data_IF_534838107033
#
_entry.id   IF_534838107033
#
_cell.length_a   1.000
_cell.length_b   1.000
_cell.length_c   1.000
_cell.angle_alpha   90.00
_cell.angle_beta   90.00
_cell.angle_gamma   90.00
#
_symmetry.space_group_name_H-M   'P 1'
#
loop_
_entity.id
_entity.type
_entity.pdbx_description
1 polymer ?
#
# COMPACT_ATOMS: atom_id res chain seq x y z
N UNK A 1 -3.28 5.05 1.48
CA UNK A 1 -4.43 3.66 1.43
C UNK A 1 -6.02 4.00 2.43
N UNK A 2 -6.90 3.46 1.84
CA UNK A 2 -8.14 3.54 3.25
C UNK A 2 -8.60 2.12 3.28
N UNK A 3 -8.80 1.71 4.04
CA UNK A 3 -9.77 0.32 4.38
C UNK A 3 -11.19 0.72 4.70
N UNK A 4 -11.66 0.03 3.43
CA UNK A 4 -12.81 0.56 2.70
C UNK A 4 -13.07 1.01 1.42
N UNK A 5 -14.40 1.54 0.87
CA UNK A 5 -14.14 1.51 -0.45
C UNK A 5 -14.76 3.01 -0.69
N UNK A 6 -14.21 3.63 -1.28
CA UNK A 6 -14.41 5.00 -1.56
C UNK A 6 -15.41 5.63 -2.28
N UNK A 7 -16.09 6.58 -2.35
CA UNK A 7 -17.37 6.63 -2.85
C UNK A 7 -17.82 7.88 -2.81
N UNK A 8 -18.14 8.61 -4.14
CA UNK A 8 -19.08 9.81 -3.63
C UNK A 8 -20.83 9.36 -4.04
N UNK A 9 -21.87 10.22 -2.60
CA UNK A 9 -23.13 10.07 -2.93
C UNK A 9 -23.31 11.52 -2.71
N UNK A 10 -24.10 11.85 -3.70
CA UNK A 10 -24.67 13.49 -3.70
C UNK A 10 -23.66 14.27 -3.45
N UNK A 11 -22.50 14.36 -4.18
CA UNK A 11 -21.28 15.20 -3.83
C UNK A 11 -20.27 15.02 -2.70
N UNK A 12 -20.68 14.41 -1.64
CA UNK A 12 -20.14 13.90 -0.61
C UNK A 12 -19.40 13.13 -0.57
N UNK A 13 -17.95 13.03 -0.04
CA UNK A 13 -17.36 11.83 0.09
C UNK A 13 -18.08 10.98 1.08
N UNK A 14 -17.81 9.93 0.70
CA UNK A 14 -18.50 8.49 1.12
C UNK A 14 -17.24 7.63 1.97
N UNK A 15 -16.85 6.61 3.14
CA UNK A 15 -16.35 4.99 3.00
C UNK A 15 -17.75 4.23 2.87
N UNK A 16 -17.61 3.47 2.09
CA UNK A 16 -18.67 2.10 2.73
C UNK A 16 -17.58 1.20 3.39
N UNK A 17 -18.02 0.53 4.21
CA UNK A 17 -17.35 -0.22 4.79
C UNK A 17 -17.99 -1.83 4.93
N UNK A 18 -19.10 -2.19 3.78
CA UNK A 18 -19.54 -3.33 4.00
C UNK A 18 -18.03 -4.23 3.08
N UNK A 19 -17.84 -5.29 3.58
CA UNK A 19 -16.84 -6.45 3.28
C UNK A 19 -15.51 -5.89 3.46
N UNK A 20 -15.42 -5.41 4.49
CA UNK A 20 -14.12 -5.66 4.91
C UNK A 20 -13.60 -6.11 6.22
N UNK A 21 -14.20 -7.30 6.77
CA UNK A 21 -14.18 -7.82 7.48
C UNK A 21 -12.88 -8.84 8.09
N UNK A 22 -11.79 -9.53 8.23
CA UNK A 22 -10.83 -9.69 8.75
C UNK A 22 -9.79 -9.17 8.04
N UNK A 23 -9.59 -8.10 8.04
CA UNK A 23 -8.47 -7.36 7.82
C UNK A 23 -7.78 -7.30 9.10
N UNK A 24 -7.90 -7.26 9.72
CA UNK A 24 -7.30 -7.12 11.17
C UNK A 24 -6.76 -8.08 11.57
N UNK A 25 -6.98 -9.33 11.22
CA UNK A 25 -6.48 -11.12 11.52
C UNK A 25 -5.44 -10.86 11.37
N UNK A 26 -4.47 -10.59 10.17
CA UNK A 26 -2.78 -11.15 9.63
C UNK A 26 -2.62 -9.62 9.29
N UNK A 27 -1.02 -9.02 9.01
CA UNK A 27 -0.39 -8.44 8.36
C UNK A 27 -0.99 -8.51 7.29
N UNK A 28 -0.68 -7.12 6.18
CA UNK A 28 -0.83 -7.10 4.95
C UNK A 28 0.32 -7.12 4.93
N UNK A 29 0.83 -7.58 3.38
CA UNK A 29 2.23 -7.77 3.05
C UNK A 29 2.57 -6.80 1.78
N UNK A 30 3.03 -5.73 1.96
CA UNK A 30 3.71 -5.12 0.70
C UNK A 30 4.59 -5.47 0.28
N UNK A 31 4.58 -5.72 -1.22
CA UNK A 31 5.82 -5.60 -1.80
C UNK A 31 6.31 -4.74 -2.96
N UNK A 32 7.41 -4.75 -3.03
CA UNK A 32 8.14 -3.84 -3.94
C UNK A 32 9.15 -4.29 -4.45
N UNK A 33 9.06 -4.38 -6.08
CA UNK A 33 10.35 -4.89 -7.12
C UNK A 33 10.45 -3.46 -7.48
N UNK A 34 12.06 -3.61 -8.26
CA UNK A 34 12.35 -2.80 -9.49
C UNK A 34 12.94 -3.76 -10.47
N UNK A 35 13.18 -2.71 -11.47
CA UNK A 35 13.59 -3.21 -12.97
C UNK A 35 15.36 -3.99 -12.73
N UNK A 36 15.52 -3.90 -11.72
CA UNK A 36 17.48 -4.17 -11.76
C UNK A 36 17.13 -5.23 -10.50
N UNK A 37 16.35 -6.19 -10.10
CA UNK A 37 15.92 -6.95 -9.62
C UNK A 37 16.02 -7.14 -7.92
N UNK A 38 15.62 -6.01 -6.99
CA UNK A 38 15.91 -5.16 -5.89
C UNK A 38 13.95 -5.85 -5.38
N UNK A 39 13.75 -6.22 -4.20
CA UNK A 39 12.45 -7.24 -3.69
C UNK A 39 12.10 -7.37 -2.46
N UNK A 40 11.75 -5.97 -2.11
CA UNK A 40 11.30 -5.56 -0.75
C UNK A 40 10.08 -6.46 0.07
N UNK A 41 9.41 -6.81 1.12
CA UNK A 41 8.73 -6.47 1.76
C UNK A 41 8.17 -5.90 3.09
N UNK A 42 7.76 -5.57 3.15
CA UNK A 42 7.09 -4.86 4.71
C UNK A 42 5.42 -5.30 4.84
N UNK A 43 5.43 -5.62 6.46
CA UNK A 43 4.18 -6.15 6.87
C UNK A 43 3.77 -5.00 7.42
N UNK A 44 2.36 -4.66 7.69
CA UNK A 44 1.75 -3.86 8.67
C UNK A 44 0.28 -4.08 8.82
N UNK A 45 -0.41 -3.70 9.85
CA UNK A 45 -2.00 -4.05 10.19
C UNK A 45 -2.39 -3.18 9.51
N UNK A 46 -3.47 -3.12 8.79
CA UNK A 46 -5.01 -2.34 8.35
C UNK A 46 -5.92 -1.81 9.69
N UNK A 47 -6.12 -1.54 10.37
CA UNK A 47 -7.16 -1.43 11.61
C UNK A 47 -7.76 -0.10 11.74
N UNK A 48 -7.67 0.84 10.86
CA UNK A 48 -8.30 2.13 10.54
C UNK A 48 -8.88 2.08 9.66
N UNK A 49 -10.49 1.16 9.64
CA UNK A 49 -11.54 1.92 8.50
C UNK A 49 -12.26 3.39 8.38
N UNK A 50 -12.03 3.63 7.15
CA UNK A 50 -12.86 4.81 7.00
C UNK A 50 -12.07 6.26 6.45
N UNK A 51 -10.12 5.69 7.58
CA UNK A 51 -9.51 6.80 7.05
C UNK A 51 -8.65 6.41 6.22
N UNK A 52 -8.04 7.68 5.70
CA UNK A 52 -6.69 7.78 4.45
C UNK A 52 -5.52 7.66 5.35
N UNK A 53 -4.72 6.74 5.18
CA UNK A 53 -3.57 6.97 6.08
C UNK A 53 -2.27 6.66 4.81
N UNK A 54 -1.54 7.49 5.43
CA UNK A 54 -0.23 6.61 4.40
C UNK A 54 0.71 6.08 5.28
N UNK A 55 0.99 4.62 4.36
CA UNK A 55 1.58 3.19 5.35
C UNK A 55 2.88 3.82 3.95
N UNK A 56 4.05 3.00 4.44
CA UNK A 56 5.08 3.27 3.97
C UNK A 56 5.38 1.49 3.22
N UNK A 57 5.29 1.31 1.95
CA UNK A 57 5.50 0.11 1.40
C UNK A 57 6.52 -0.53 1.36
N UNK A 58 8.41 -0.09 1.68
CA UNK A 58 9.44 -0.27 1.28
C UNK A 58 10.63 1.08 0.70
N UNK A 59 11.49 0.09 0.72
CA UNK A 59 12.43 1.21 0.26
C UNK A 59 13.31 0.34 -0.80
N UNK A 60 14.19 1.35 -1.39
CA UNK A 60 15.32 0.86 -2.25
C UNK A 60 15.98 1.74 -2.53
N UNK A 61 16.99 1.27 -3.84
CA UNK A 61 18.60 1.68 -3.58
C UNK A 61 18.05 2.14 -5.22
N UNK A 62 18.62 3.10 -5.94
CA UNK A 62 19.19 3.76 -7.48
C UNK A 62 20.38 2.95 -7.99
N UNK A 63 20.71 2.35 -8.37
CA UNK A 63 22.15 1.81 -8.24
C UNK A 63 22.60 2.43 -9.33
N UNK A 64 22.12 3.09 -10.66
CA UNK A 64 22.53 3.54 -11.60
C UNK A 64 21.36 4.90 -12.12
N UNK A 65 21.54 6.39 -11.61
CA UNK A 65 20.91 7.19 -11.88
C UNK A 65 20.86 8.17 -13.19
N UNK A 66 21.66 7.30 -14.14
CA UNK A 66 21.50 7.23 -15.59
C UNK A 66 20.01 6.65 -16.51
N UNK A 67 19.64 5.50 -15.61
CA UNK A 67 18.98 4.56 -16.12
C UNK A 67 17.61 4.85 -15.22
N UNK A 68 16.21 4.53 -16.21
CA UNK A 68 15.34 4.47 -16.31
C UNK A 68 14.87 3.18 -14.86
N UNK A 69 14.57 3.64 -13.45
CA UNK A 69 14.48 2.19 -12.54
C UNK A 69 12.73 2.26 -12.75
N UNK A 70 12.69 0.73 -13.11
CA UNK A 70 10.95 0.76 -13.00
C UNK A 70 10.97 0.25 -11.81
N UNK A 71 9.74 0.62 -10.76
CA UNK A 71 9.05 0.09 -9.82
C UNK A 71 7.91 -0.54 -9.82
N UNK A 72 7.83 -2.02 -9.42
CA UNK A 72 6.52 -2.63 -9.14
C UNK A 72 6.04 -2.69 -7.49
N UNK A 73 4.88 -2.36 -7.49
CA UNK A 73 4.31 -2.82 -6.22
C UNK A 73 3.05 -3.39 -6.41
N UNK A 74 2.97 -4.36 -4.85
CA UNK A 74 1.69 -5.16 -4.87
C UNK A 74 1.69 -5.47 -3.15
N UNK A 75 0.18 -5.19 -3.14
CA UNK A 75 -0.09 -5.63 -1.79
C UNK A 75 -1.23 -6.76 -1.92
N UNK A 76 -0.96 -7.88 -0.40
CA UNK A 76 -1.34 -9.28 -0.33
C UNK A 76 -1.59 -9.52 0.71
N UNK A 77 -2.66 -9.80 1.46
CA UNK A 77 -3.13 -10.93 2.52
C UNK A 77 -3.63 -12.16 2.20
N UNK A 78 -2.82 -12.94 2.64
CA UNK A 78 -2.89 -14.62 2.31
C UNK A 78 -4.11 -14.98 3.47
N UNK A 79 -5.26 -14.47 3.98
CA UNK A 79 -5.86 -15.36 5.26
C UNK A 79 -7.50 -15.25 4.98
N UNK A 80 -8.34 -15.92 3.82
CA UNK A 80 -9.87 -15.77 3.78
C UNK A 80 -10.07 -16.69 3.81
N UNK A 81 -11.00 -17.29 4.72
CA UNK A 81 -12.49 -17.59 4.82
C UNK A 81 -13.70 -17.13 4.19
N UNK A 82 -13.34 -16.00 3.84
CA UNK A 82 -14.52 -15.07 2.91
C UNK A 82 -13.74 -14.46 2.36
N UNK A 83 -14.53 -13.86 1.19
CA UNK A 83 -14.04 -13.15 -0.10
C UNK A 83 -13.82 -11.30 0.72
N UNK A 84 -12.35 -11.03 1.13
CA UNK A 84 -12.04 -9.53 1.49
C UNK A 84 -12.49 -8.34 0.48
N UNK A 85 -12.84 -7.36 1.02
CA UNK A 85 -13.00 -5.97 0.05
C UNK A 85 -12.76 -4.65 0.37
N UNK A 86 -12.99 -4.18 -0.15
CA UNK A 86 -13.28 -2.77 0.33
C UNK A 86 -11.42 -2.12 0.63
N UNK A 87 -10.84 -1.94 -0.10
CA UNK A 87 -9.71 -1.10 -0.19
C UNK A 87 -9.52 -0.26 -1.25
N UNK A 88 -9.16 0.93 -1.05
CA UNK A 88 -8.96 1.97 -1.59
C UNK A 88 -7.23 2.78 -1.82
N UNK A 89 -7.14 2.96 -3.11
CA UNK A 89 -5.70 3.24 -3.46
C UNK A 89 -6.14 4.76 -3.62
N UNK A 90 -5.30 5.94 -3.45
CA UNK A 90 -5.26 7.06 -3.89
C UNK A 90 -4.29 7.76 -4.92
N UNK A 91 -2.78 7.65 -3.50
CA UNK A 91 -1.71 8.18 -4.26
C UNK A 91 -0.57 7.11 -4.07
N UNK A 92 1.00 7.13 -4.76
CA UNK A 92 1.83 6.32 -4.31
C UNK A 92 3.06 7.41 -3.97
N UNK A 93 3.52 7.66 -3.01
CA UNK A 93 4.76 8.93 -3.30
C UNK A 93 6.38 7.67 -3.20
N UNK A 94 6.74 8.64 -3.68
CA UNK A 94 8.22 7.94 -3.75
C UNK A 94 9.21 9.19 -3.60
N UNK A 95 10.40 9.12 -2.00
CA UNK A 95 10.99 10.85 -2.15
C UNK A 95 12.26 9.58 -2.03
N UNK A 96 13.01 10.93 -1.61
CA UNK A 96 14.57 10.16 -1.08
C UNK A 96 14.39 9.97 0.49
N UNK A 97 15.39 8.89 1.21
CA UNK A 97 14.91 8.29 2.58
C UNK A 97 16.12 9.53 3.29
N UNK A 98 16.80 10.81 2.83
CA UNK A 98 17.25 10.85 3.19
C UNK A 98 18.77 10.81 2.26
N UNK A 99 19.48 11.53 1.84
CA UNK A 99 21.49 11.63 1.11
C UNK A 99 22.38 11.51 2.53
N UNK A 100 22.46 9.74 2.49
CA UNK A 100 23.35 9.12 3.67
C UNK A 100 24.44 10.08 2.89
N UNK A 101 25.32 11.33 4.07
CA UNK A 101 26.30 11.95 3.78
C UNK A 101 27.80 10.74 3.78
N UNK A 102 28.12 10.85 2.25
CA UNK A 102 29.33 9.89 1.93
C UNK A 102 30.30 10.80 2.58
#
# INVERSE_FOLDING_TARGET
>A
LQLGKSSKRFGRRICNLEHIHGWEIKPVRFHLTTSDGQHVVSECHLNNPGSWILYHGGDFVIKDSNTLTKIGFALTQIDCTHIKGGLSLDSVLIHPKSIDKF
#
